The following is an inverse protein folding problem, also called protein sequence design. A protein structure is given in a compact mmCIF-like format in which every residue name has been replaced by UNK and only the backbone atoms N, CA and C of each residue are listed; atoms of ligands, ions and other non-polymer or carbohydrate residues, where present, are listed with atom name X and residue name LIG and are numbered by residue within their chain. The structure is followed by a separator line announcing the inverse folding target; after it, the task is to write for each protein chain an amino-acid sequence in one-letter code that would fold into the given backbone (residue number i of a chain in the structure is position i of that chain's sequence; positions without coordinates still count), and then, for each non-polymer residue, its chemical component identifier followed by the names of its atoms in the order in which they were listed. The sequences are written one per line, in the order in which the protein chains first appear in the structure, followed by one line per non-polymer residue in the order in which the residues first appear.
data_IF_672285985651
#
_entry.id   IF_672285985651
#
_cell.length_a   1.000
_cell.length_b   1.000
_cell.length_c   1.000
_cell.angle_alpha   90.00
_cell.angle_beta   90.00
_cell.angle_gamma   90.00
#
_symmetry.space_group_name_H-M   'P 1'
#
loop_
_entity.id
_entity.type
_entity.pdbx_description
1 polymer ?
#
# COMPACT_ATOMS: atom_id res chain seq x y z
N UNK A 1 -26.69 -17.11 4.66
CA UNK A 1 -25.29 -17.68 4.52
C UNK A 1 -24.49 -17.74 5.80
N UNK A 2 -24.64 -19.14 6.46
CA UNK A 2 -23.73 -19.58 7.57
C UNK A 2 -22.53 -19.30 7.45
N UNK A 3 -21.74 -19.31 8.45
CA UNK A 3 -20.52 -19.16 8.45
C UNK A 3 -19.31 -20.20 7.96
N UNK A 4 -19.86 -21.40 7.73
CA UNK A 4 -18.87 -21.86 7.07
C UNK A 4 -18.96 -21.78 5.56
N UNK A 5 -20.10 -21.50 5.01
CA UNK A 5 -20.66 -21.19 3.76
C UNK A 5 -19.87 -20.15 3.29
N UNK A 6 -19.77 -19.08 4.22
CA UNK A 6 -18.97 -17.55 4.41
C UNK A 6 -17.36 -18.29 4.32
N UNK A 7 -16.76 -18.91 4.82
CA UNK A 7 -15.79 -19.22 5.22
C UNK A 7 -15.13 -19.93 3.85
N UNK A 8 -16.01 -20.77 3.23
CA UNK A 8 -15.89 -21.55 1.53
C UNK A 8 -15.62 -20.31 0.74
N UNK A 9 -16.67 -19.70 0.59
CA UNK A 9 -16.46 -18.65 -0.48
C UNK A 9 -15.49 -18.09 0.07
N UNK A 10 -14.87 -17.29 0.63
CA UNK A 10 -14.06 -16.07 1.23
C UNK A 10 -12.72 -17.29 0.87
N UNK A 11 -12.58 -18.29 0.58
CA UNK A 11 -11.41 -18.82 0.63
C UNK A 11 -11.49 -19.01 -1.05
N UNK A 12 -12.48 -19.78 -1.40
CA UNK A 12 -12.07 -19.20 -3.12
C UNK A 12 -12.46 -17.88 -3.86
N UNK A 13 -12.60 -17.41 -3.70
CA UNK A 13 -12.23 -15.73 -3.67
C UNK A 13 -11.04 -15.69 -3.41
N UNK A 14 -10.05 -16.15 -2.40
CA UNK A 14 -9.13 -15.39 -2.34
C UNK A 14 -7.93 -16.64 -3.21
N UNK A 15 -8.43 -17.32 -3.50
CA UNK A 15 -8.04 -18.18 -4.57
C UNK A 15 -8.19 -18.10 -6.11
N UNK A 16 -9.67 -17.59 -6.22
CA UNK A 16 -9.64 -17.03 -7.76
C UNK A 16 -8.95 -16.07 -8.19
N UNK A 17 -9.70 -14.96 -7.08
CA UNK A 17 -9.68 -13.50 -8.05
C UNK A 17 -8.07 -12.83 -8.15
N UNK A 18 -6.54 -13.46 -7.40
CA UNK A 18 -5.70 -13.20 -7.59
C UNK A 18 -4.87 -14.18 -9.29
N UNK A 19 -5.32 -15.25 -9.36
CA UNK A 19 -5.43 -15.94 -10.69
C UNK A 19 -6.23 -15.08 -11.95
N UNK A 20 -7.62 -14.86 -11.71
CA UNK A 20 -8.17 -13.84 -12.84
C UNK A 20 -7.41 -12.63 -13.30
N UNK A 21 -6.99 -12.14 -12.05
CA UNK A 21 -6.19 -11.06 -12.35
C UNK A 21 -5.07 -11.19 -13.28
N UNK A 22 -4.06 -12.21 -13.00
CA UNK A 22 -3.13 -12.43 -13.37
C UNK A 22 -3.20 -12.85 -14.65
N UNK A 23 -4.47 -14.01 -15.55
CA UNK A 23 -4.82 -14.22 -16.32
C UNK A 23 -5.32 -12.74 -17.34
N UNK A 24 -5.68 -11.66 -16.66
CA UNK A 24 -5.97 -10.47 -17.39
C UNK A 24 -5.20 -9.61 -17.55
N UNK A 25 -3.83 -10.46 -16.55
CA UNK A 25 -2.45 -9.27 -16.87
C UNK A 25 -2.46 -8.00 -15.99
N UNK A 26 -3.50 -7.83 -15.06
CA UNK A 26 -3.45 -7.11 -14.29
C UNK A 26 -3.70 -7.29 -12.59
N UNK A 27 -2.66 -7.60 -12.14
CA UNK A 27 -2.37 -7.67 -10.82
C UNK A 27 -3.14 -7.19 -9.96
N UNK A 28 -2.96 -5.62 -9.94
CA UNK A 28 -2.94 -4.76 -8.89
C UNK A 28 -4.61 -4.46 -9.20
N UNK A 29 -5.22 -5.17 -10.05
CA UNK A 29 -6.70 -4.95 -9.60
C UNK A 29 -7.73 -6.14 -8.94
N UNK A 30 -6.69 -6.85 -8.56
CA UNK A 30 -6.95 -7.63 -7.14
C UNK A 30 -7.90 -7.18 -5.68
N UNK A 31 -7.22 -5.73 -5.19
CA UNK A 31 -7.42 -5.33 -4.39
C UNK A 31 -8.74 -4.71 -4.75
N UNK A 32 -9.57 -4.22 -5.94
CA UNK A 32 -10.72 -3.45 -6.15
C UNK A 32 -11.69 -4.71 -6.27
N UNK A 33 -11.10 -5.72 -6.78
CA UNK A 33 -12.16 -6.97 -6.98
C UNK A 33 -12.72 -7.15 -5.31
N UNK A 34 -11.30 -7.40 -4.58
CA UNK A 34 -11.81 -7.81 -3.28
C UNK A 34 -12.86 -6.74 -2.53
N UNK A 35 -12.45 -5.60 -2.81
CA UNK A 35 -13.68 -4.87 -2.36
C UNK A 35 -15.16 -5.47 -3.43
N UNK A 36 -15.17 -4.88 -4.23
CA UNK A 36 -16.24 -5.76 -4.90
C UNK A 36 -16.96 -6.69 -4.41
N UNK A 37 -16.13 -7.28 -4.15
CA UNK A 37 -16.72 -9.02 -3.97
C UNK A 37 -17.48 -8.68 -2.52
N UNK A 38 -17.05 -8.09 -1.30
CA UNK A 38 -17.40 -7.72 0.00
C UNK A 38 -18.63 -6.68 -0.27
N UNK A 39 -18.70 -6.27 -1.49
CA UNK A 39 -20.04 -4.91 -1.92
C UNK A 39 -21.23 -6.48 -1.99
N UNK A 40 -20.69 -7.16 -3.35
CA UNK A 40 -21.65 -8.21 -3.34
C UNK A 40 -22.14 -9.36 -2.20
N UNK A 41 -21.50 -9.52 -1.69
CA UNK A 41 -21.63 -10.23 -0.45
C UNK A 41 -22.09 -10.17 0.95
N UNK A 42 -22.14 -8.98 0.77
CA UNK A 42 -23.16 -8.38 1.81
C UNK A 42 -24.37 -8.24 2.40
N UNK A 43 -25.14 -8.17 1.38
CA UNK A 43 -26.61 -8.71 1.94
C UNK A 43 -26.61 -10.05 2.56
N UNK A 44 -25.84 -11.10 1.82
CA UNK A 44 -26.21 -12.58 1.92
C UNK A 44 -25.49 -13.02 3.61
N UNK A 45 -24.84 -12.24 3.68
CA UNK A 45 -23.65 -12.51 5.03
C UNK A 45 -24.39 -11.78 6.51
N UNK A 46 -24.50 -12.81 7.15
CA UNK A 46 -24.94 -12.73 8.89
C UNK A 46 -24.42 -11.65 9.46
N UNK A 47 -24.79 -10.94 10.10
CA UNK A 47 -24.26 -9.76 11.55
C UNK A 47 -23.15 -9.98 11.76
N UNK A 48 -23.15 -11.76 12.69
CA UNK A 48 -21.89 -11.61 13.32
C UNK A 48 -20.30 -12.55 11.98
N UNK A 49 -20.85 -12.67 11.54
CA UNK A 49 -19.97 -13.32 9.87
C UNK A 49 -19.00 -11.80 9.47
N UNK A 50 -20.32 -10.84 9.71
CA UNK A 50 -19.12 -9.73 9.29
C UNK A 50 -18.70 -8.43 9.97
N UNK A 51 -19.08 -8.93 11.50
CA UNK A 51 -17.95 -8.42 12.36
C UNK A 51 -16.99 -8.86 12.61
N UNK A 52 -16.82 -10.10 12.81
CA UNK A 52 -15.49 -11.24 12.94
C UNK A 52 -14.87 -11.24 10.82
N UNK A 53 -15.25 -10.45 9.94
CA UNK A 53 -14.35 -10.29 8.94
C UNK A 53 -13.64 -8.86 9.01
N UNK A 54 -14.72 -7.89 9.77
CA UNK A 54 -14.22 -6.66 10.54
C UNK A 54 -13.34 -6.60 11.09
N UNK A 55 -13.28 -7.78 12.25
CA UNK A 55 -12.35 -7.72 13.46
C UNK A 55 -10.74 -8.25 12.44
N UNK A 56 -10.87 -8.85 11.87
CA UNK A 56 -9.90 -9.71 10.61
C UNK A 56 -9.08 -8.97 10.08
N UNK A 57 -10.50 -8.56 9.60
CA UNK A 57 -9.71 -7.34 8.41
C UNK A 57 -9.00 -5.91 9.12
N UNK A 58 -9.19 -5.54 10.08
CA UNK A 58 -8.58 -4.51 11.42
C UNK A 58 -6.69 -5.07 11.28
N UNK A 59 -6.79 -6.59 11.64
CA UNK A 59 -5.07 -7.42 11.42
C UNK A 59 -5.02 -6.79 10.03
N UNK A 60 -5.20 -7.36 9.23
CA UNK A 60 -5.13 -7.23 7.81
C UNK A 60 -4.71 -5.54 7.13
N UNK A 61 -5.28 -4.55 7.91
CA UNK A 61 -5.14 -3.31 7.62
C UNK A 61 -3.64 -2.65 8.54
N UNK A 62 -3.19 -3.51 9.62
CA UNK A 62 -2.38 -2.88 10.06
C UNK A 62 -0.85 -3.31 9.47
N UNK A 63 -1.00 -4.82 8.63
CA UNK A 63 -0.43 -5.62 8.16
C UNK A 63 -0.08 -4.79 6.75
N UNK A 64 -1.30 -4.75 5.95
CA UNK A 64 -1.02 -3.58 4.69
C UNK A 64 -0.43 -2.27 5.26
N UNK A 65 -0.70 -1.41 6.22
CA UNK A 65 0.76 -0.24 6.69
C UNK A 65 1.67 -0.68 6.74
N UNK A 66 2.01 -2.20 7.24
CA UNK A 66 3.35 -2.23 7.90
C UNK A 66 3.96 -2.71 6.47
N UNK A 67 3.62 -3.45 5.31
CA UNK A 67 4.02 -3.69 4.01
C UNK A 67 4.21 -1.83 3.33
N UNK A 68 3.66 -1.49 3.54
CA UNK A 68 3.39 0.05 2.50
C UNK A 68 4.59 1.09 3.01
N UNK A 69 4.87 0.87 4.74
CA UNK A 69 6.09 1.41 5.38
C UNK A 69 7.41 0.52 4.69
N UNK A 70 6.89 -0.76 4.27
CA UNK A 70 8.34 -1.29 3.97
C UNK A 70 8.94 -0.88 2.98
N UNK A 71 8.28 -0.73 1.83
CA UNK A 71 8.17 -0.51 0.39
C UNK A 71 8.20 1.16 0.18
N UNK A 72 8.67 2.13 1.36
CA UNK A 72 8.72 3.40 1.05
C UNK A 72 10.42 3.70 1.18
N UNK A 73 10.89 3.43 0.19
CA UNK A 73 12.66 3.66 0.29
C UNK A 73 13.01 5.22 0.44
N UNK A 74 13.48 6.05 1.43
CA UNK A 74 13.63 6.89 1.64
C UNK A 74 14.71 7.40 1.23
N UNK A 75 14.60 8.46 0.03
CA UNK A 75 16.14 8.68 -0.60
C UNK A 75 16.55 9.92 -0.09
N UNK A 76 18.03 10.04 -0.03
CA UNK A 76 18.68 11.30 0.45
C UNK A 76 18.05 12.54 0.10
N UNK A 77 17.54 13.29 0.66
CA UNK A 77 16.93 14.45 1.42
C UNK A 77 17.04 15.46 0.05
N UNK A 78 18.66 15.54 -0.16
CA UNK A 78 18.80 16.55 -1.22
C UNK A 78 18.14 16.24 -2.78
N UNK A 79 17.55 14.81 -2.95
CA UNK A 79 17.41 14.30 -4.09
C UNK A 79 15.92 14.09 -4.29
N UNK A 80 15.32 14.90 -2.88
CA UNK A 80 13.97 14.96 -3.15
C UNK A 80 13.07 15.81 -3.33
N UNK A 81 13.87 16.96 -3.77
CA UNK A 81 12.84 18.45 -3.69
C UNK A 81 12.29 18.48 -5.15
N UNK A 82 12.71 18.69 -6.39
CA UNK A 82 11.96 18.34 -7.53
C UNK A 82 10.67 17.15 -7.46
N UNK A 83 11.08 16.16 -7.00
CA UNK A 83 9.99 15.16 -6.77
C UNK A 83 9.12 15.74 -6.01
N UNK A 84 8.91 16.05 -4.59
CA UNK A 84 8.28 16.58 -3.51
C UNK A 84 7.98 17.75 -3.98
N UNK A 85 8.04 18.86 -4.87
CA UNK A 85 7.40 19.91 -5.45
C UNK A 85 6.07 19.11 -6.46
N UNK A 86 6.63 18.00 -7.10
CA UNK A 86 5.57 17.26 -8.09
C UNK A 86 4.34 16.61 -7.68
N UNK A 87 5.11 15.72 -6.59
CA UNK A 87 4.24 15.79 -5.32
C UNK A 87 3.05 16.10 -5.08
N UNK A 88 3.41 17.80 -4.68
CA UNK A 88 3.31 18.91 -3.78
C UNK A 88 1.74 19.25 -4.59
N UNK A 89 2.12 19.51 -6.26
CA UNK A 89 1.26 20.21 -7.37
C UNK A 89 0.16 18.92 -7.21
N UNK A 90 0.40 17.82 -7.44
CA UNK A 90 -0.48 16.54 -7.60
C UNK A 90 -1.36 16.35 -6.59
N UNK A 91 -1.05 16.57 -5.76
CA UNK A 91 -1.59 16.64 -4.43
C UNK A 91 -2.29 17.87 -3.92
N UNK A 92 -2.08 18.70 -3.90
CA UNK A 92 -2.74 20.09 -3.29
C UNK A 92 -3.66 21.00 -4.78
N UNK A 93 -3.11 20.98 -5.90
CA UNK A 93 -4.31 21.45 -6.74
C UNK A 93 -5.50 20.79 -6.99
N UNK A 94 -5.50 19.54 -6.81
CA UNK A 94 -7.18 19.16 -7.01
C UNK A 94 -7.87 19.52 -5.84
N UNK A 95 -7.34 19.37 -4.68
CA UNK A 95 -8.22 19.84 -3.39
C UNK A 95 -9.64 20.35 -3.64
N UNK A 96 -9.36 21.36 -4.02
CA UNK A 96 -10.55 22.46 -3.95
C UNK A 96 -11.78 21.78 -4.69
N UNK A 97 -11.35 21.23 -5.91
CA UNK A 97 -12.37 20.42 -6.27
C UNK A 97 -12.90 18.42 -5.54
N UNK A 98 -12.11 18.02 -4.86
CA UNK A 98 -12.71 16.99 -3.68
C UNK A 98 -13.53 17.72 -2.58
N UNK A 99 -12.88 19.14 -2.43
CA UNK A 99 -14.26 19.89 -1.31
C UNK A 99 -15.00 20.25 -1.68
N UNK A 100 -14.86 20.73 -2.42
CA UNK A 100 -16.58 21.56 -3.62
C UNK A 100 -17.68 20.00 -3.68
N UNK A 101 -16.71 19.12 -4.29
CA UNK A 101 -17.70 17.47 -4.59
C UNK A 101 -17.89 17.02 -2.96
N UNK A 102 -17.22 17.20 -2.10
CA UNK A 102 -17.41 16.65 -0.20
C UNK A 102 -18.91 17.75 0.24
N UNK A 103 -18.49 19.23 -0.24
CA UNK A 103 -19.46 20.18 0.39
C UNK A 103 -20.92 19.88 -0.44
N UNK A 104 -20.98 19.25 -1.83
CA UNK A 104 -22.09 19.10 -2.65
C UNK A 104 -22.64 17.27 -2.07
N UNK A 105 -22.13 16.66 -1.66
CA UNK A 105 -22.12 15.48 -1.19
C UNK A 105 -23.13 15.57 0.42
N UNK A 106 -22.81 17.24 0.97
CA UNK A 106 -23.42 17.23 2.05
C UNK A 106 -22.38 17.33 3.35
N UNK A 107 -20.84 17.02 3.08
CA UNK A 107 -19.72 16.35 4.09
C UNK A 107 -18.85 18.28 4.94
N UNK A 108 -18.91 18.03 6.23
CA UNK A 108 -18.18 19.28 6.53
C UNK A 108 -16.60 19.20 6.22
N UNK A 109 -16.35 20.34 6.24
CA UNK A 109 -14.75 20.57 5.92
C UNK A 109 -14.01 19.74 6.22
N UNK A 110 -13.90 19.09 7.25
CA UNK A 110 -12.71 18.62 8.00
C UNK A 110 -13.19 17.10 7.61
N UNK A 111 -13.95 16.44 6.97
CA UNK A 111 -13.80 15.48 6.23
C UNK A 111 -13.77 15.36 4.65
N UNK A 112 -14.26 16.70 4.22
CA UNK A 112 -13.55 16.87 3.18
C UNK A 112 -12.05 16.92 2.98
N UNK A 113 -11.71 17.75 3.95
CA UNK A 113 -10.06 17.48 3.60
C UNK A 113 -9.11 15.74 3.76
N UNK A 114 -9.66 15.83 4.96
CA UNK A 114 -9.49 14.58 4.86
C UNK A 114 -9.70 13.34 3.55
N UNK A 115 -10.85 13.56 3.00
CA UNK A 115 -11.14 12.75 1.70
C UNK A 115 -10.17 13.14 0.82
N UNK A 116 -9.68 14.36 0.40
CA UNK A 116 -8.73 15.32 -0.45
C UNK A 116 -6.97 14.60 0.20
N UNK A 117 -6.59 14.64 1.11
CA UNK A 117 -5.71 13.79 1.40
C UNK A 117 -5.62 11.88 0.76
N UNK A 118 -7.18 11.84 1.35
CA UNK A 118 -7.00 10.12 0.51
C UNK A 118 -6.85 9.93 -1.05
N UNK A 119 -7.98 10.87 -1.72
CA UNK A 119 -7.99 10.64 -2.97
C UNK A 119 -7.28 11.75 -4.03
N UNK A 120 -6.29 12.34 -3.08
CA UNK A 120 -5.19 13.04 -4.13
C UNK A 120 -3.83 12.29 -4.06
N UNK A 121 -3.76 11.41 -2.71
CA UNK A 121 -2.62 9.94 -2.91
C UNK A 121 -2.38 9.34 -3.88
N UNK A 122 -1.83 8.43 -4.04
CA UNK A 122 -0.98 7.67 -4.85
C UNK A 122 -0.54 6.44 -4.03
N UNK A 123 -1.03 4.73 -4.55
CA UNK A 123 0.05 3.87 -3.66
C UNK A 123 0.69 3.40 -4.48
N UNK A 124 1.92 3.55 -4.18
CA UNK A 124 3.04 3.02 -5.14
C UNK A 124 2.68 1.10 -5.39
N UNK A 125 2.49 0.56 -4.14
CA UNK A 125 2.60 -1.18 -4.37
C UNK A 125 1.19 -1.24 -5.49
N UNK A 126 0.46 -0.63 -5.35
CA UNK A 126 -0.39 -1.06 -5.89
C UNK A 126 -0.19 -0.76 -7.75
N UNK A 127 0.59 0.39 -7.99
CA UNK A 127 1.26 1.35 -8.86
C UNK A 127 2.75 0.45 -9.63
N UNK A 128 3.03 -0.37 -8.51
CA UNK A 128 4.70 -0.77 -9.28
C UNK A 128 4.77 -1.82 -10.21
N UNK A 129 3.95 -2.81 -10.40
CA UNK A 129 4.01 -3.73 -11.53
C UNK A 129 3.49 -3.16 -12.67
N UNK A 130 3.09 -2.35 -12.32
CA UNK A 130 2.47 -1.24 -13.68
C UNK A 130 3.41 -0.50 -14.52
N UNK A 131 4.46 0.45 -13.67
CA UNK A 131 5.50 1.12 -13.38
C UNK A 131 6.41 0.17 -14.08
N UNK A 132 6.79 -1.22 -13.95
CA UNK A 132 8.13 -1.62 -13.87
C UNK A 132 7.80 -1.73 -15.37
N UNK A 133 7.06 -2.70 -15.85
CA UNK A 133 6.43 -2.75 -17.06
C UNK A 133 5.56 -1.96 -18.32
N UNK A 134 5.75 -0.47 -17.69
CA UNK A 134 5.55 0.43 -18.90
C UNK A 134 6.62 0.83 -20.14
N UNK A 135 5.45 0.45 -21.08
CA UNK A 135 6.66 0.50 -22.20
C UNK A 135 7.11 2.18 -22.58
N UNK A 136 7.72 2.40 -23.41
CA UNK A 136 8.52 3.82 -23.53
C UNK A 136 9.00 4.79 -22.39
N UNK A 137 9.20 4.27 -21.47
CA UNK A 137 9.43 5.23 -20.51
C UNK A 137 11.18 4.79 -20.40
N UNK A 138 11.94 6.01 -21.23
CA UNK A 138 13.50 6.36 -20.66
C UNK A 138 13.79 5.70 -18.52
N UNK A 139 14.54 5.57 -18.33
CA UNK A 139 15.40 5.17 -17.24
C UNK A 139 15.37 6.28 -16.44
N UNK A 140 15.24 7.51 -16.30
CA UNK A 140 15.56 8.78 -16.26
C UNK A 140 14.05 9.13 -15.77
N UNK A 141 13.28 8.86 -16.51
CA UNK A 141 11.75 9.50 -16.49
C UNK A 141 11.25 8.43 -15.79
N UNK A 142 11.33 6.69 -15.89
CA UNK A 142 10.80 5.84 -14.46
C UNK A 142 11.65 6.34 -13.48
N UNK A 143 12.34 6.44 -13.11
CA UNK A 143 13.06 6.77 -12.05
C UNK A 143 12.94 8.23 -11.09
N UNK A 144 12.06 9.53 -12.40
CA UNK A 144 11.50 10.56 -12.12
C UNK A 144 9.96 9.78 -11.40
N UNK A 145 9.11 9.30 -12.18
CA UNK A 145 7.85 8.74 -12.34
C UNK A 145 7.47 8.09 -10.53
N UNK A 146 8.90 7.31 -10.29
CA UNK A 146 8.87 6.71 -9.06
C UNK A 146 9.26 7.43 -7.83
N UNK A 147 9.76 8.16 -7.98
CA UNK A 147 10.12 9.42 -6.76
C UNK A 147 8.74 10.48 -6.59
N UNK A 148 8.37 10.46 -7.59
CA UNK A 148 7.45 11.19 -7.95
C UNK A 148 6.24 10.69 -6.55
N UNK A 149 5.64 8.94 -7.27
CA UNK A 149 4.72 8.17 -6.14
C UNK A 149 4.95 8.05 -5.10
N UNK A 150 6.33 7.99 -4.64
CA UNK A 150 6.66 7.72 -3.09
C UNK A 150 6.72 9.15 -2.88
N UNK A 151 6.93 9.81 -3.21
CA UNK A 151 6.55 11.55 -2.68
C UNK A 151 5.29 12.09 -2.38
N UNK A 152 4.24 11.45 -3.02
CA UNK A 152 2.28 11.56 -3.32
C UNK A 152 2.41 10.59 -1.91
N UNK A 153 2.93 9.56 -2.11
CA UNK A 153 2.24 8.85 -0.84
C UNK A 153 2.34 8.96 0.07
N UNK A 154 4.43 9.21 0.37
CA UNK A 154 4.50 10.09 1.85
C UNK A 154 3.56 11.42 2.01
N UNK A 155 3.22 12.19 1.24
CA UNK A 155 2.18 12.71 1.80
C UNK A 155 0.89 12.55 2.13
N UNK A 156 0.83 12.09 1.27
CA UNK A 156 -1.03 11.71 1.37
C UNK A 156 -1.08 10.89 3.00
N UNK A 157 0.29 10.09 2.91
CA UNK A 157 -0.01 9.85 4.86
C UNK A 157 -0.13 10.37 5.46
N UNK A 158 0.90 11.26 5.75
CA UNK A 158 1.03 12.58 6.68
C UNK A 158 0.09 13.19 6.81
N UNK A 159 -0.42 13.82 5.85
CA UNK A 159 -2.20 14.46 5.63
C UNK A 159 -3.16 13.59 6.03
N UNK A 160 -3.00 12.37 5.76
CA UNK A 160 -4.11 11.63 6.75
C UNK A 160 -4.06 11.82 8.03
N UNK A 161 -2.65 11.35 8.41
CA UNK A 161 -2.68 11.34 10.27
C UNK A 161 -2.87 12.56 10.38
N UNK A 162 -2.26 13.91 9.95
CA UNK A 162 -2.73 15.16 10.54
C UNK A 162 -4.21 15.58 10.52
N UNK A 163 -4.54 15.09 9.01
CA UNK A 163 -6.53 15.12 9.12
C UNK A 163 -7.21 14.42 10.11
N UNK A 164 -6.63 13.00 10.73
CA UNK A 164 -7.47 12.43 11.63
C UNK A 164 -7.10 12.57 13.05
N UNK A 165 -6.11 13.56 13.59
CA UNK A 165 -6.29 14.09 14.28
C UNK A 165 -6.77 15.54 14.79
N UNK A 166 -7.40 16.36 13.39
CA UNK A 166 -8.62 17.33 13.50
C UNK A 166 -9.69 16.31 13.77
N UNK A 167 -9.78 15.64 13.40
CA UNK A 167 -11.33 14.25 13.32
C UNK A 167 -11.34 14.32 14.86
N UNK A 168 -10.47 14.48 15.91
CA UNK A 168 -10.61 13.82 17.11
C UNK A 168 -10.96 15.18 18.16
N UNK A 169 -11.10 16.01 17.27
CA UNK A 169 -10.89 17.10 18.26
C UNK A 169 -10.00 17.95 19.24
N UNK A 170 -8.67 17.18 19.21
CA UNK A 170 -7.64 17.80 19.57
C UNK A 170 -6.70 18.26 19.10
N UNK A 171 -7.07 20.16 19.05
CA UNK A 171 -6.57 20.93 18.61
C UNK A 171 -5.42 21.24 19.63
N UNK A 172 -5.86 20.68 21.06
CA UNK A 172 -4.90 21.25 22.03
C UNK A 172 -3.43 20.92 21.96
N UNK A 173 -2.63 21.61 22.82
CA UNK A 173 -1.47 21.45 23.48
C UNK A 173 -0.56 20.02 22.78
N UNK A 174 -2.10 18.96 22.87
CA UNK A 174 -1.73 17.60 22.65
C UNK A 174 -1.61 17.48 21.05
N UNK A 175 -1.86 18.50 20.58
CA UNK A 175 -1.49 18.39 18.65
C UNK A 175 0.11 18.44 18.60
N UNK A 176 0.17 19.11 18.89
CA UNK A 176 2.14 20.01 18.84
C UNK A 176 2.88 18.92 19.09
N UNK A 177 2.45 18.03 20.68
CA UNK A 177 3.04 17.12 20.93
C UNK A 177 3.07 15.88 19.89
N UNK A 178 1.75 15.75 19.72
CA UNK A 178 1.80 14.37 18.61
C UNK A 178 2.44 14.88 17.73
N UNK A 179 2.59 16.13 16.96
CA UNK A 179 3.14 16.10 15.56
C UNK A 179 4.85 16.61 15.56
N UNK A 180 5.29 16.58 16.88
CA UNK A 180 6.49 16.44 17.16
C UNK A 180 7.19 14.74 17.51
N UNK A 181 6.42 14.45 18.23
CA UNK A 181 6.37 13.11 18.75
C UNK A 181 5.95 12.27 17.42
N UNK A 182 5.57 12.23 16.04
CA UNK A 182 5.45 11.83 14.86
C UNK A 182 7.24 12.39 14.36
N UNK A 183 7.61 13.29 14.26
CA UNK A 183 8.90 14.03 13.87
C UNK A 183 10.28 13.51 14.42
N UNK A 184 9.84 13.49 15.95
CA UNK A 184 11.18 12.74 16.64
C UNK A 184 10.92 11.08 16.26
N UNK A 185 10.10 10.58 16.09
CA UNK A 185 9.82 8.72 15.77
C UNK A 185 10.63 8.82 14.29
N UNK A 186 10.03 9.66 13.30
CA UNK A 186 10.71 9.58 12.02
C UNK A 186 12.14 9.81 11.81
N UNK A 187 12.58 10.96 13.03
CA UNK A 187 14.05 11.04 13.17
C UNK A 187 14.46 9.92 13.85
N UNK A 188 13.95 9.28 14.49
CA UNK A 188 14.45 8.11 15.55
C UNK A 188 14.86 7.11 14.53
N UNK A 189 13.06 6.51 13.97
CA UNK A 189 13.69 5.50 12.50
C UNK A 189 15.24 5.96 11.36
N UNK A 190 15.06 6.58 11.13
CA UNK A 190 15.96 7.55 10.44
C UNK A 190 17.76 6.91 10.61
N UNK A 191 17.38 7.76 12.25
CA UNK A 191 18.91 7.38 13.04
C UNK A 191 19.22 6.24 13.55
N UNK A 192 18.06 5.37 13.73
CA UNK A 192 18.35 4.05 14.52
C UNK A 192 18.09 3.20 13.92
N UNK A 193 16.86 3.14 13.12
CA UNK A 193 15.99 2.01 12.94
C UNK A 193 17.23 0.79 12.26
N UNK A 194 18.33 0.84 11.37
CA UNK A 194 19.06 0.10 11.18
C UNK A 194 19.68 -1.04 12.48
N UNK A 195 19.49 -0.31 13.89
CA UNK A 195 19.38 -1.09 14.73
C UNK A 195 18.40 -2.01 15.44
N UNK A 196 17.84 -2.23 14.81
CA UNK A 196 16.25 -2.84 14.78
C UNK A 196 16.49 -4.65 14.18
N UNK A 197 17.31 -4.01 13.07
CA UNK A 197 17.61 -5.17 11.98
C UNK A 197 18.20 -6.52 12.60
N UNK A 198 19.08 -6.26 13.29
CA UNK A 198 19.66 -7.32 13.99
C UNK A 198 19.01 -8.72 14.73
N UNK A 199 17.61 -7.44 15.42
CA UNK A 199 16.70 -7.93 16.49
C UNK A 199 16.06 -9.13 15.63
N UNK A 200 15.19 -8.46 14.57
CA UNK A 200 14.47 -9.19 13.17
C UNK A 200 15.14 -10.38 12.73
N UNK A 201 16.93 -10.02 12.61
CA UNK A 201 17.18 -11.19 12.06
C UNK A 201 17.72 -12.32 13.16
N UNK A 202 17.56 -12.16 13.94
CA UNK A 202 17.74 -12.75 15.11
C UNK A 202 16.71 -13.85 15.96
N UNK A 203 15.05 -13.35 15.41
CA UNK A 203 14.37 -13.74 15.68
C UNK A 203 13.90 -14.83 14.28
N UNK A 204 13.91 -14.52 13.01
CA UNK A 204 14.09 -14.91 12.17
C UNK A 204 15.02 -15.92 11.68
N UNK A 205 16.18 -15.95 12.46
CA UNK A 205 17.57 -16.90 11.96
C UNK A 205 17.24 -18.13 12.57
N UNK A 206 16.34 -17.80 14.19
CA UNK A 206 16.61 -19.06 15.35
C UNK A 206 15.65 -19.93 15.22
N UNK A 207 14.71 -19.15 14.21
CA UNK A 207 12.91 -20.05 14.63
C UNK A 207 12.62 -20.35 12.98
N UNK A 208 12.48 -22.13 12.60
CA UNK A 208 12.79 -22.45 11.40
C UNK A 208 11.24 -22.69 10.60
N UNK A 209 10.36 -23.21 11.67
CA UNK A 209 8.75 -23.10 11.24
C UNK A 209 8.11 -22.52 11.55
N UNK A 210 8.38 -21.47 12.80
CA UNK A 210 7.03 -20.31 12.96
C UNK A 210 7.74 -18.77 12.76
N UNK A 211 8.44 -18.66 11.94
CA UNK A 211 9.12 -17.32 11.41
C UNK A 211 8.19 -16.55 11.54
N UNK A 212 7.09 -16.85 10.33
CA UNK A 212 5.89 -16.09 9.66
C UNK A 212 5.24 -15.81 11.14
N UNK A 213 4.64 -16.63 11.48
CA UNK A 213 3.82 -16.32 12.82
C UNK A 213 4.36 -15.76 13.80
N UNK A 214 5.66 -15.28 14.15
CA UNK A 214 6.38 -14.50 15.24
C UNK A 214 6.37 -13.33 14.84
N UNK A 215 7.32 -13.50 13.50
CA UNK A 215 6.91 -11.49 12.60
C UNK A 215 5.56 -11.17 12.91
N UNK A 216 4.63 -11.85 12.30
CA UNK A 216 3.28 -11.01 12.14
C UNK A 216 2.84 -10.85 13.96
N UNK A 217 2.69 -12.02 14.82
CA UNK A 217 2.95 -11.97 16.25
C UNK A 217 3.43 -10.37 16.63
N UNK A 218 5.02 -10.33 16.31
CA UNK A 218 5.56 -9.07 16.83
C UNK A 218 4.97 -7.56 16.18
N UNK A 219 5.17 -7.63 15.28
CA UNK A 219 4.17 -6.22 14.59
C UNK A 219 2.99 -6.33 15.38
N UNK A 220 1.91 -7.16 15.44
CA UNK A 220 1.08 -7.02 16.34
C UNK A 220 0.88 -6.10 17.52
N UNK A 221 1.94 -6.99 18.37
CA UNK A 221 2.46 -6.74 19.76
C UNK A 221 2.73 -5.16 19.81
N UNK A 222 4.05 -4.72 18.83
CA UNK A 222 4.22 -3.37 18.68
C UNK A 222 3.15 -2.33 18.35
N UNK A 223 2.04 -3.00 17.56
CA UNK A 223 1.22 -1.64 17.08
C UNK A 223 0.41 -1.62 18.01
N UNK A 224 0.31 -2.97 19.09
CA UNK A 224 -1.08 -2.77 20.45
C UNK A 224 -0.20 -1.69 21.42
N UNK A 225 0.76 -2.44 21.93
CA UNK A 225 2.01 -0.83 22.56
C UNK A 225 1.50 0.33 22.06
N UNK A 226 1.92 0.19 20.78
CA UNK A 226 1.96 1.98 20.28
C UNK A 226 0.14 2.34 20.32
N UNK A 227 -0.82 1.38 20.05
CA UNK A 227 -1.76 1.63 20.60
C UNK A 227 -2.23 2.58 22.05
N UNK A 228 -1.68 1.87 23.22
CA UNK A 228 -1.46 2.28 24.56
C UNK A 228 -1.03 3.42 25.04
N UNK A 229 0.57 3.52 24.48
CA UNK A 229 0.65 5.12 23.98
C UNK A 229 0.16 6.46 23.75
N UNK A 230 -0.57 5.83 22.89
CA UNK A 230 -2.18 6.67 22.12
C UNK A 230 -1.20 7.15 20.83
N UNK A 231 -0.40 6.37 20.20
CA UNK A 231 0.00 6.51 18.83
C UNK A 231 -0.76 6.70 17.76
N UNK A 232 -1.64 5.20 18.04
CA UNK A 232 -2.22 4.38 17.56
C UNK A 232 -1.90 3.31 16.25
N UNK A 233 -2.43 1.98 16.44
CA UNK A 233 -1.85 0.71 16.22
C UNK A 233 -1.73 1.40 14.36
N UNK A 234 -2.40 1.88 13.34
CA UNK A 234 -1.84 2.33 12.14
C UNK A 234 -0.84 2.48 11.74
N UNK A 235 -0.48 4.14 12.72
CA UNK A 235 0.49 4.86 12.68
C UNK A 235 1.99 3.89 12.86
N UNK A 236 1.70 3.38 14.04
CA UNK A 236 2.84 2.20 14.68
C UNK A 236 3.07 1.12 13.74
N UNK A 237 2.20 0.80 12.56
CA UNK A 237 2.40 -0.52 11.74
C UNK A 237 3.12 0.09 11.03
N UNK A 238 2.89 1.06 10.12
CA UNK A 238 3.49 1.94 8.85
C UNK A 238 5.22 2.05 9.50
N UNK A 239 5.05 3.15 10.63
CA UNK A 239 6.44 3.69 10.91
C UNK A 239 7.63 2.15 11.40
N UNK A 240 6.84 1.00 11.85
CA UNK A 240 7.85 0.02 11.93
C UNK A 240 8.21 -0.16 10.47
N UNK A 241 7.33 -0.47 9.86
CA UNK A 241 7.98 -0.88 8.26
C UNK A 241 8.62 -0.03 7.62
N UNK A 242 8.62 1.50 7.96
CA UNK A 242 9.17 2.40 7.02
C UNK A 242 10.73 2.11 8.34
N UNK A 243 11.04 1.81 9.32
CA UNK A 243 12.44 1.35 10.05
C UNK A 243 12.81 0.45 9.41
N UNK A 244 12.04 -0.72 9.18
CA UNK A 244 12.60 -2.29 8.91
C UNK A 244 12.79 -2.18 7.44
N UNK A 245 12.52 -1.38 6.38
CA UNK A 245 12.67 -0.72 5.34
C UNK A 245 14.72 -0.78 5.06
N UNK A 246 15.39 -0.61 6.03
CA UNK A 246 16.47 -0.76 6.37
C UNK A 246 17.14 -2.59 5.56
N UNK A 247 16.43 -3.28 6.26
CA UNK A 247 16.35 -4.84 6.62
C UNK A 247 16.90 -5.10 4.75
N UNK A 248 15.87 -4.91 4.01
CA UNK A 248 15.50 -4.89 2.61
C UNK A 248 17.08 -4.92 2.07
N UNK A 249 17.75 -3.53 2.09
CA UNK A 249 19.20 -3.85 1.86
C UNK A 249 20.12 -4.57 2.08
N UNK A 250 20.25 -5.47 3.49
CA UNK A 250 20.97 -6.61 3.86
C UNK A 250 20.23 -7.81 3.07
N UNK A 251 19.67 -7.51 2.43
CA UNK A 251 19.19 -9.06 1.52
C UNK A 251 18.44 -9.96 2.01
N UNK A 252 17.68 -9.94 3.12
CA UNK A 252 16.83 -10.15 3.96
C UNK A 252 15.09 -9.66 3.34
N UNK A 253 13.97 -11.05 1.94
CA UNK A 253 13.01 -10.23 1.55
C UNK A 253 11.64 -10.81 2.95
N UNK A 254 11.53 -9.50 4.08
CA UNK A 254 11.22 -9.56 4.87
C UNK A 254 9.38 -10.30 4.06
N UNK A 255 9.06 -8.91 3.36
CA UNK A 255 7.81 -9.40 2.37
C UNK A 255 7.59 -10.78 2.05
N UNK A 256 8.61 -11.40 1.45
CA UNK A 256 8.46 -12.58 0.90
C UNK A 256 7.59 -13.89 2.11
N UNK A 257 8.50 -13.59 3.23
CA UNK A 257 8.01 -14.46 4.39
C UNK A 257 7.04 -14.03 4.77
N UNK A 258 6.16 -12.93 4.68
CA UNK A 258 4.74 -12.28 5.54
C UNK A 258 3.93 -12.70 4.68
N UNK A 259 4.17 -12.54 3.28
CA UNK A 259 2.95 -13.07 1.94
C UNK A 259 1.77 -14.07 1.94
N UNK A 260 2.31 -15.10 2.60
CA UNK A 260 1.54 -16.13 2.76
C UNK A 260 0.51 -16.15 3.81
N UNK A 261 0.67 -14.85 5.00
CA UNK A 261 -0.53 -14.60 6.05
C UNK A 261 -1.06 -13.26 5.44
N UNK A 262 -0.35 -12.63 5.23
CA UNK A 262 -0.75 -11.39 4.82
C UNK A 262 -1.48 -11.07 3.65
N UNK A 263 -0.67 -11.08 2.43
CA UNK A 263 -0.56 -10.66 1.17
C UNK A 263 -1.97 -11.87 0.58
N UNK A 264 -1.92 -13.34 1.13
CA UNK A 264 -2.56 -14.06 0.54
C UNK A 264 -3.91 -14.11 1.45
N UNK A 265 -4.18 -14.14 2.98
CA UNK A 265 -5.63 -14.00 4.01
C UNK A 265 -5.35 -12.89 4.04
N UNK A 266 -4.96 -11.87 5.15
CA UNK A 266 -5.56 -10.78 5.86
C UNK A 266 -5.88 -9.65 5.13
N UNK A 267 -4.60 -9.24 4.10
CA UNK A 267 -4.90 -7.86 3.52
C UNK A 267 -6.49 -8.44 2.50
N UNK A 268 -6.55 -8.86 1.99
CA UNK A 268 -7.71 -9.79 1.06
C UNK A 268 -8.90 -9.51 2.50
N UNK A 269 -9.08 -10.01 2.96
CA UNK A 269 -9.98 -10.07 3.96
C UNK A 269 -10.16 -8.62 4.30
N UNK A 270 -9.23 -7.73 4.73
CA UNK A 270 -9.61 -6.37 5.03
C UNK A 270 -10.01 -5.40 3.98
N UNK A 271 -9.85 -5.73 2.46
CA UNK A 271 -10.60 -5.22 1.55
C UNK A 271 -12.40 -5.48 1.45
N UNK A 272 -12.10 -7.05 1.73
CA UNK A 272 -13.60 -7.54 1.62
C UNK A 272 -14.42 -7.15 2.77
N UNK A 273 -13.48 -6.79 3.42
CA UNK A 273 -14.76 -6.00 4.73
C UNK A 273 -14.84 -4.28 4.84
N UNK A 274 -14.44 -4.30 4.05
CA UNK A 274 -13.89 -2.29 3.78
C UNK A 274 -15.52 -2.36 2.46
N UNK A 275 -15.17 -3.49 1.34
CA UNK A 275 -16.68 -3.73 0.56
C UNK A 275 -17.89 -4.15 1.39
N UNK A 276 -18.10 -4.70 2.34
CA UNK A 276 -19.15 -4.84 3.36
C UNK A 276 -19.76 -3.69 4.18
N UNK A 277 -19.06 -2.46 4.07
CA UNK A 277 -19.67 -1.27 4.37
C UNK A 277 -20.52 -0.85 3.07
N UNK A 278 -20.23 -0.88 1.97
CA UNK A 278 -20.66 -0.38 0.94
C UNK A 278 -22.35 -1.08 0.39
N UNK A 279 -23.10 -0.49 0.57
CA UNK A 279 -24.56 -1.17 0.29
C UNK A 279 -24.73 -0.54 -1.11
N UNK A 280 -24.89 -1.85 -2.37
CA UNK A 280 -25.85 -1.64 -3.64
C UNK A 280 -26.70 -0.06 -3.68
N UNK A 281 -27.44 0.71 -3.11
CA UNK A 281 -28.27 1.07 -3.07
C UNK A 281 -27.19 2.87 -3.32
N UNK A 282 -25.81 2.62 -2.62
CA UNK A 282 -25.40 3.95 -2.45
C UNK A 282 -24.70 3.96 -4.04
N UNK A 283 -24.62 3.18 -4.96
CA UNK A 283 -24.11 3.13 -5.93
C UNK A 283 -24.69 3.83 -6.82
N UNK A 284 -26.09 3.40 -6.65
CA UNK A 284 -27.02 3.97 -7.71
C UNK A 284 -27.87 5.00 -6.89
N UNK A 285 -27.15 5.99 -5.75
CA UNK A 285 -27.87 6.92 -5.50
C UNK A 285 -27.24 7.80 -5.79
N UNK A 286 -27.21 9.58 -5.27
CA UNK A 286 -26.81 10.55 -5.79
C UNK A 286 -25.64 10.12 -5.51
N UNK A 287 -24.78 9.95 -4.15
CA UNK A 287 -23.46 9.24 -3.21
C UNK A 287 -22.56 9.03 -4.30
N UNK A 288 -23.38 7.91 -4.65
CA UNK A 288 -22.43 7.42 -6.03
C UNK A 288 -22.19 8.21 -7.22
N UNK A 289 -23.23 8.53 -7.68
CA UNK A 289 -23.39 9.24 -9.03
C UNK A 289 -22.35 10.42 -8.97
N UNK A 290 -22.21 11.09 -7.43
CA UNK A 290 -21.39 12.48 -7.25
C UNK A 290 -19.65 11.63 -6.93
N UNK A 291 -19.92 10.29 -6.38
CA UNK A 291 -18.69 9.42 -6.57
C UNK A 291 -18.08 9.83 -7.69
N UNK A 292 -18.49 9.18 -8.83
CA UNK A 292 -18.33 8.87 -10.35
C UNK A 292 -17.18 10.38 -10.73
N UNK A 293 -18.61 11.17 -10.31
CA UNK A 293 -18.10 12.72 -11.47
C UNK A 293 -16.88 12.68 -10.61
N UNK A 294 -16.55 12.84 -9.40
CA UNK A 294 -15.76 13.40 -8.58
C UNK A 294 -14.35 12.24 -8.80
N UNK A 295 -14.44 11.33 -9.42
CA UNK A 295 -13.64 10.46 -9.88
C UNK A 295 -13.34 10.92 -11.26
N UNK A 296 -13.98 11.09 -11.95
CA UNK A 296 -13.67 11.07 -13.44
C UNK A 296 -12.94 12.92 -13.44
N UNK A 297 -13.91 13.97 -12.62
CA UNK A 297 -13.46 15.20 -12.33
C UNK A 297 -11.19 15.31 -12.12
N UNK A 298 -11.09 14.28 -10.88
CA UNK A 298 -9.74 14.21 -10.58
C UNK A 298 -8.94 13.16 -11.11
N UNK A 299 -9.53 11.94 -12.14
CA UNK A 299 -8.34 11.61 -12.84
C UNK A 299 -8.27 12.49 -14.42
N UNK A 300 -9.37 13.74 -14.69
CA UNK A 300 -9.02 14.72 -15.55
C UNK A 300 -8.26 15.92 -14.91
N UNK A 301 -7.89 16.51 -13.89
CA UNK A 301 -6.88 17.24 -12.96
C UNK A 301 -5.83 16.61 -13.13
N UNK A 302 -5.47 15.63 -12.83
CA UNK A 302 -4.32 14.63 -12.92
C UNK A 302 -3.58 14.69 -13.87
N UNK A 303 -4.35 14.62 -15.25
CA UNK A 303 -4.31 14.15 -17.43
C UNK A 303 -3.59 15.69 -16.91
N UNK A 304 -4.04 16.76 -17.07
CA UNK A 304 -4.22 18.15 -17.31
C UNK A 304 -2.77 18.13 -16.48
N UNK A 305 -2.60 18.80 -15.04
CA UNK A 305 -1.56 18.71 -13.94
C UNK A 305 -0.30 18.27 -14.77
N UNK A 306 -0.44 16.33 -15.15
CA UNK A 306 0.53 15.83 -15.41
C UNK A 306 1.21 16.41 -16.59
N UNK A 307 0.36 16.64 -17.83
CA UNK A 307 1.01 16.83 -19.23
C UNK A 307 1.37 18.07 -19.42
N UNK A 308 0.52 19.43 -18.62
CA UNK A 308 0.95 20.76 -18.82
C UNK A 308 1.94 20.99 -17.68
N UNK A 309 2.03 20.75 -16.11
CA UNK A 309 2.14 21.38 -15.30
C UNK A 309 4.07 20.91 -14.75
N UNK A 310 4.12 19.51 -15.15
CA UNK A 310 4.81 18.81 -14.04
C UNK A 310 6.19 18.67 -15.33
N UNK A 311 6.12 18.40 -16.42
CA UNK A 311 7.09 17.84 -17.56
C UNK A 311 7.52 16.71 -17.11
N UNK A 312 7.44 15.95 -16.44
CA UNK A 312 7.98 14.64 -16.02
C UNK A 312 8.74 13.83 -16.90
N UNK A 313 7.65 14.03 -18.03
CA UNK A 313 8.24 13.08 -19.28
C UNK A 313 7.40 11.88 -19.11
N UNK A 314 7.48 11.29 -20.40
CA UNK A 314 6.61 9.84 -20.50
C UNK A 314 5.53 9.99 -21.55
N UNK A 315 4.76 8.95 -21.74
CA UNK A 315 3.39 9.41 -22.67
C UNK A 315 2.13 10.08 -21.95
N UNK A 316 1.73 10.62 -22.65
CA UNK A 316 0.18 10.71 -22.10
C UNK A 316 -0.66 10.60 -21.07
N UNK A 317 0.02 8.70 -21.13
CA UNK A 317 -1.07 8.05 -20.07
C UNK A 317 -0.23 7.80 -19.03
N UNK A 318 0.78 8.37 -19.13
CA UNK A 318 1.49 7.92 -18.07
C UNK A 318 0.94 8.54 -16.56
N UNK A 319 0.25 9.64 -16.31
CA UNK A 319 -0.74 9.92 -15.50
C UNK A 319 -1.25 9.02 -14.80
N UNK A 320 -1.44 8.04 -15.52
CA UNK A 320 -2.39 6.64 -14.63
C UNK A 320 -1.48 5.75 -13.71
N UNK A 321 -0.29 6.03 -13.84
CA UNK A 321 0.74 5.47 -12.81
C UNK A 321 0.83 5.99 -11.42
N UNK A 322 0.01 7.36 -11.54
CA UNK A 322 -0.33 8.39 -10.40
C UNK A 322 -1.32 7.94 -9.81
N UNK A 323 -2.21 7.32 -9.97
CA UNK A 323 -3.86 6.90 -10.03
C UNK A 323 -4.45 6.41 -8.85
N UNK A 324 -3.72 4.99 -8.64
CA UNK A 324 -4.45 4.09 -8.08
C UNK A 324 -3.81 4.40 -6.59
N UNK A 325 -5.21 4.93 -5.94
CA UNK A 325 -5.29 5.33 -4.38
C UNK A 325 -5.60 4.54 -3.31
N UNK A 326 -6.07 3.45 -4.07
CA UNK A 326 -7.07 2.61 -2.78
C UNK A 326 -6.77 2.28 -1.58
N UNK A 327 -5.60 2.01 -1.65
CA UNK A 327 -5.17 2.02 -0.22
C UNK A 327 -4.82 2.96 0.79
N UNK A 328 -4.77 4.24 0.25
CA UNK A 328 -4.84 5.20 0.89
C UNK A 328 -6.91 5.72 1.17
N UNK A 329 -7.49 5.66 -0.20
CA UNK A 329 -8.67 6.18 0.33
C UNK A 329 -9.43 4.93 1.89
N UNK A 330 -8.87 3.46 1.43
CA UNK A 330 -9.25 2.63 2.54
C UNK A 330 -8.74 2.75 4.25
N UNK A 331 -7.57 3.72 3.61
CA UNK A 331 -6.77 4.57 5.18
C UNK A 331 -7.78 5.84 5.85
N UNK A 332 -7.77 6.80 4.61
CA UNK A 332 -8.98 7.62 5.17
C UNK A 332 -10.50 7.07 5.28
N UNK A 333 -11.30 6.39 4.76
CA UNK A 333 -12.31 5.20 5.04
C UNK A 333 -12.37 5.37 6.43
N UNK A 334 -10.94 4.37 6.99
CA UNK A 334 -10.93 3.80 8.33
C UNK A 334 -11.17 5.08 9.18
N UNK A 335 -10.02 6.15 9.00
CA UNK A 335 -10.15 6.80 9.75
C UNK A 335 -11.53 7.91 9.86
N UNK A 336 -12.74 7.91 8.82
CA UNK A 336 -13.72 8.51 8.98
C UNK A 336 -14.83 7.84 9.52
N UNK A 337 -14.34 5.98 9.77
CA UNK A 337 -15.29 5.49 9.97
C UNK A 337 -14.79 5.14 12.54
N UNK A 338 -14.14 5.42 12.30
CA UNK A 338 -13.51 5.70 13.55
C UNK A 338 -13.73 6.75 14.34
N UNK A 339 -13.60 7.78 13.43
CA UNK A 339 -13.42 9.55 14.12
C UNK A 339 -14.63 10.04 13.96
N UNK A 340 -15.48 10.00 12.60
CA UNK A 340 -16.41 10.48 12.37
C UNK A 340 -17.74 9.71 12.07
N UNK A 341 -18.59 10.71 12.66
CA UNK A 341 -20.13 10.11 12.77
C UNK A 341 -20.75 9.57 11.47
N UNK A 342 -20.80 10.08 10.27
CA UNK A 342 -20.83 9.94 9.04
C UNK A 342 -20.50 8.94 8.58
N UNK A 343 -21.03 7.64 7.91
CA UNK A 343 -20.94 6.62 7.80
C UNK A 343 -21.35 6.51 5.95
N UNK A 344 -21.96 7.46 5.53
CA UNK A 344 -21.85 8.45 4.02
C UNK A 344 -20.90 8.72 3.60
N UNK A 345 -19.94 9.65 4.32
CA UNK A 345 -18.63 10.38 3.66
C UNK A 345 -17.93 8.75 3.76
N UNK A 346 -17.44 8.18 4.53
CA UNK A 346 -16.60 6.68 4.23
C UNK A 346 -17.10 6.05 3.44
N UNK A 347 -18.37 6.25 2.66
CA UNK A 347 -18.51 5.43 1.88
C UNK A 347 -18.53 5.68 0.13
N UNK A 348 -18.95 7.46 0.18
CA UNK A 348 -18.73 8.01 -0.75
C UNK A 348 -17.10 7.94 -0.96
N UNK A 349 -16.12 8.31 -0.32
CA UNK A 349 -14.46 8.28 -0.44
C UNK A 349 -13.98 6.95 -0.46
N UNK A 350 -14.80 5.47 -0.64
CA UNK A 350 -14.22 4.63 -1.27
C UNK A 350 -15.28 4.00 -2.45
N UNK A 351 -16.23 4.53 -2.49
CA UNK A 351 -16.59 4.36 -3.81
C UNK A 351 -16.02 5.47 -4.73
N UNK A 352 -15.46 6.48 -4.70
CA UNK A 352 -14.78 7.62 -5.52
C UNK A 352 -13.09 7.07 -5.90
N UNK A 353 -12.71 6.34 -4.62
CA UNK A 353 -11.53 5.65 -4.58
C UNK A 353 -11.36 4.42 -5.43
N UNK A 354 -12.65 3.29 -5.85
CA UNK A 354 -12.77 2.48 -6.36
C UNK A 354 -13.20 2.65 -8.03
N UNK A 355 -13.74 3.74 -7.97
CA UNK A 355 -13.79 4.46 -9.48
C UNK A 355 -12.94 5.27 -10.06
N UNK A 356 -11.72 5.38 -9.37
CA UNK A 356 -10.70 6.53 -9.86
C UNK A 356 -9.65 4.73 -10.21
N UNK A 357 -9.46 4.16 -9.24
CA UNK A 357 -8.88 2.97 -9.25
C UNK A 357 -8.82 2.34 -10.46
N UNK A 358 -10.00 1.50 -10.55
CA UNK A 358 -10.39 0.84 -11.37
C UNK A 358 -9.98 1.07 -13.16
N UNK A 359 -10.57 2.30 -13.62
CA UNK A 359 -10.24 2.90 -15.07
C UNK A 359 -8.81 2.96 -14.84
N UNK A 360 -7.83 3.50 -13.52
CA UNK A 360 -6.59 4.16 -13.49
C UNK A 360 -5.93 2.30 -14.06
N UNK A 361 -6.28 1.60 -13.25
CA UNK A 361 -5.44 0.15 -13.86
C UNK A 361 -5.96 -0.84 -14.78
N UNK A 362 -7.31 -0.57 -15.73
CA UNK A 362 -7.83 -1.06 -16.88
C UNK A 362 -6.95 -0.46 -18.02
N UNK A 363 -6.69 1.29 -17.77
CA UNK A 363 -6.05 2.08 -18.83
C UNK A 363 -4.57 1.77 -19.23
N UNK A 364 -4.24 1.45 -18.22
CA UNK A 364 -2.86 1.15 -17.87
C UNK A 364 -1.99 0.01 -18.84
N UNK A 365 -0.98 0.05 -19.77
CA UNK A 365 -0.56 -1.08 -20.14
C UNK A 365 -0.40 -2.36 -19.88
N UNK A 366 -0.47 -3.81 -20.51
CA UNK A 366 -0.70 -4.71 -19.65
C UNK A 366 0.54 -4.94 -19.43
N UNK A 367 1.29 -5.64 -18.78
CA UNK A 367 2.22 -6.56 -18.29
C UNK A 367 2.46 -7.42 -19.20
N UNK A 368 3.42 -7.25 -20.46
CA UNK A 368 3.90 -7.99 -21.55
C UNK A 368 5.17 -8.81 -20.40
N UNK A 369 4.75 -9.48 -20.14
CA UNK A 369 5.57 -10.94 -19.82
C UNK A 369 5.35 -11.84 -18.77
N UNK A 370 5.50 -13.00 -18.19
CA UNK A 370 5.11 -13.65 -17.25
C UNK A 370 5.48 -13.32 -16.53
N UNK A 371 5.14 -12.80 -15.37
CA UNK A 371 5.64 -12.46 -13.90
C UNK A 371 6.11 -13.50 -13.45
N UNK A 372 7.44 -13.83 -13.68
CA UNK A 372 8.58 -14.78 -12.99
C UNK A 372 7.71 -14.41 -11.43
N UNK A 373 7.21 -15.65 -11.37
CA UNK A 373 7.01 -16.23 -10.16
C UNK A 373 8.54 -16.40 -9.40
N UNK A 374 8.85 -15.62 -8.84
CA UNK A 374 10.39 -15.68 -8.21
C UNK A 374 10.06 -17.09 -7.36
N UNK A 375 10.67 -18.24 -7.75
CA UNK A 375 10.89 -19.66 -7.82
C UNK A 375 12.29 -19.68 -7.51
N UNK A 376 12.58 -20.15 -5.70
CA UNK A 376 13.88 -19.78 -5.08
C UNK A 376 14.87 -20.89 -5.73
N UNK A 377 14.84 -20.27 -7.29
CA UNK A 377 16.22 -21.62 -8.10
C UNK A 377 16.95 -20.26 -9.18
N UNK A 378 16.85 -19.16 -8.73
CA UNK A 378 17.92 -18.76 -9.38
C UNK A 378 19.29 -18.04 -7.98
N UNK A 379 19.34 -19.05 -7.63
CA UNK A 379 20.80 -19.30 -7.03
C UNK A 379 21.71 -19.27 -8.38
N UNK A 380 22.62 -17.93 -8.50
CA UNK A 380 23.46 -17.62 -9.13
C UNK A 380 24.63 -18.92 -9.22
N UNK A 381 24.18 -19.40 -10.79
CA UNK A 381 25.27 -20.06 -10.65
C UNK A 381 26.69 -19.54 -11.23
N UNK A 382 27.50 -19.59 -10.11
CA UNK A 382 29.02 -18.78 -10.17
C UNK A 382 29.20 -20.29 -11.01
N UNK A 383 29.19 -19.79 -12.37
CA UNK A 383 30.41 -20.53 -13.08
C UNK A 383 31.58 -19.85 -12.95
N UNK A 384 32.15 -20.77 -12.02
CA UNK A 384 33.89 -20.73 -12.21
C UNK A 384 33.94 -21.74 -12.91
N UNK A 385 34.18 -21.16 -13.90
CA UNK A 385 35.67 -21.81 -15.24
C UNK A 385 36.55 -21.49 -14.15
N UNK A 386 37.15 -23.01 -13.56
CA UNK A 386 38.88 -23.14 -13.45
C UNK A 386 39.32 -23.28 -14.68
N UNK A 387 40.58 -22.49 -15.25
CA UNK A 387 41.47 -22.57 -16.00
C UNK A 387 42.14 -24.71 -15.86
N UNK A 388 41.90 -25.15 -16.98
CA UNK A 388 42.47 -26.13 -17.19
C UNK A 388 43.87 -26.50 -16.25
N UNK A 389 43.62 -26.87 -15.27
CA UNK A 389 45.08 -27.55 -14.79
C UNK A 389 45.31 -28.88 -15.54
N UNK A 390 46.78 -28.68 -16.31
CA UNK A 390 47.25 -29.78 -16.86
C UNK A 390 47.49 -30.81 -16.03
N UNK A 391 48.15 -31.55 -16.45
CA UNK A 391 48.32 -32.55 -15.64
C UNK A 391 49.50 -32.65 -14.79
N UNK A 392 49.54 -33.38 -13.95
CA UNK A 392 50.94 -32.81 -12.72
C UNK A 392 52.42 -33.55 -13.14
N UNK A 393 53.26 -33.03 -12.65
CA UNK A 393 54.28 -33.53 -13.42
C UNK A 393 55.04 -34.68 -12.79
N UNK A 394 55.65 -35.99 -13.15
CA UNK A 394 55.68 -37.06 -12.64
C UNK A 394 57.34 -36.89 -11.26
N UNK A 395 56.69 -37.75 -10.43
CA UNK A 395 57.33 -37.95 -9.15
C UNK A 395 58.86 -38.12 -9.72
N UNK A 396 59.76 -37.74 -9.11
CA UNK A 396 61.19 -38.59 -9.33
C UNK A 396 61.50 -40.07 -8.67
N UNK A 397 62.45 -40.83 -9.44
CA UNK A 397 62.56 -41.82 -8.64
C UNK A 397 62.97 -41.97 -7.32
N UNK A 398 62.48 -42.28 -6.21
CA UNK A 398 63.28 -43.14 -4.80
C UNK A 398 64.58 -43.75 -5.21
N UNK A 399 65.91 -42.62 -4.64
CA UNK A 399 67.10 -43.41 -4.41
C UNK A 399 66.86 -44.54 -3.50
N UNK A 400 66.88 -45.69 -3.39
CA UNK A 400 67.72 -46.49 -2.26
C UNK A 400 69.02 -46.47 -1.92
N UNK A 401 68.57 -46.05 -0.43
CA UNK A 401 69.59 -46.53 0.72
C UNK A 401 68.89 -46.77 1.93
#
# INVERSE_FOLDING_TARGET
MNEVEAIIVLLLLFMAVPDLCLKLKRPALKYSAFVVFGMVLGPWLDSGVATMLGKAGSLGFLLLLFEVGMEIELPRLRRLIRPVRNALLLALLPVPLVVVAAHLAGFPLTHALLAAAALTGCSVGMAHAAWKAYPGLTDVVRKRILRTMVALELWSILALVIGSAFLKGKLDTTFGVTLLGIAAILFLIARYGSRLVPVFEWIITRTTHWRVHLLVLLILVVCSLGERIGLGGPKTAFFLGLAMNQTRHRGMNLDEHMAPISQRFLIPIFFVALGLQIRWLDIVSLTGALAFGTAGLLLGARQVIHNRLLGIGGDRNAFLLLSPNLTMVALGATALLQYGTNEHAATWLLLTGLFMTIPAILFLPAANGPARAVTADSAPAAAHSMPDAGPPPARPPLKSE
#
